data_IF_988025240615
#
_entry.id   IF_988025240615
#
_cell.length_a   1.000
_cell.length_b   1.000
_cell.length_c   1.000
_cell.angle_alpha   90.00
_cell.angle_beta   90.00
_cell.angle_gamma   90.00
#
_symmetry.space_group_name_H-M   'P 1'
#
loop_
_entity.id
_entity.type
_entity.pdbx_description
1 polymer ?
#
# COMPACT_ATOMS: atom_id res chain seq x y z
N UNK A 1 5.84 20.60 8.14
CA UNK A 1 5.83 21.34 6.87
C UNK A 1 6.38 20.34 5.30
N UNK A 2 6.86 19.42 5.75
CA UNK A 2 7.20 18.49 4.57
C UNK A 2 6.02 17.58 4.06
N UNK A 3 5.68 17.17 4.75
CA UNK A 3 3.76 16.42 4.50
C UNK A 3 2.82 16.98 3.70
N UNK A 4 3.09 18.55 4.53
CA UNK A 4 1.16 19.39 4.21
C UNK A 4 2.12 19.68 2.20
N UNK A 5 3.84 19.73 2.23
CA UNK A 5 3.57 20.08 0.56
C UNK A 5 3.98 18.70 0.05
N UNK A 6 3.78 17.39 0.61
CA UNK A 6 3.74 16.29 -0.17
C UNK A 6 3.19 16.11 -1.73
N UNK A 7 3.75 15.69 -2.66
CA UNK A 7 3.15 15.70 -3.96
C UNK A 7 1.71 15.07 -4.28
N UNK A 8 1.19 13.65 -3.33
CA UNK A 8 0.33 13.18 -2.95
C UNK A 8 -0.79 14.27 -2.55
N UNK A 9 -0.49 14.88 -1.67
CA UNK A 9 -1.46 16.29 -0.93
C UNK A 9 -1.81 16.77 -2.41
N UNK A 10 -0.95 17.69 -2.88
CA UNK A 10 -1.51 18.32 -3.96
C UNK A 10 -2.43 17.97 -5.12
N UNK A 11 -2.29 16.50 -5.65
CA UNK A 11 -2.93 15.14 -6.45
C UNK A 11 -3.90 15.28 -5.86
N UNK A 12 -4.38 14.69 -4.41
CA UNK A 12 -5.19 15.06 -3.47
C UNK A 12 -6.42 15.83 -3.42
N UNK A 13 -5.73 17.05 -3.39
CA UNK A 13 -6.45 18.07 -3.03
C UNK A 13 -6.85 18.52 -4.39
N UNK A 14 -6.10 18.81 -5.47
CA UNK A 14 -6.43 19.42 -7.06
C UNK A 14 -7.72 18.06 -7.67
N UNK A 15 -7.66 17.03 -7.63
CA UNK A 15 -8.61 15.88 -8.07
C UNK A 15 -9.83 16.00 -6.69
N UNK A 16 -10.17 16.43 -6.45
CA UNK A 16 -11.35 16.17 -4.72
C UNK A 16 -11.51 15.02 -4.49
N UNK A 17 -9.93 13.81 -4.43
CA UNK A 17 -9.84 12.81 -3.47
C UNK A 17 -9.90 12.18 -2.64
N UNK A 18 -10.17 11.18 -2.30
CA UNK A 18 -10.43 10.61 -0.75
C UNK A 18 -8.68 9.97 -0.10
N UNK A 19 -8.08 10.08 -0.70
CA UNK A 19 -6.41 9.99 0.13
C UNK A 19 -6.23 10.39 1.27
N UNK A 20 -6.58 11.39 1.74
CA UNK A 20 -6.29 11.67 2.91
C UNK A 20 -7.18 10.68 4.30
N UNK A 21 -8.53 10.64 3.71
CA UNK A 21 -9.16 9.72 4.91
C UNK A 21 -8.89 8.75 4.84
N UNK A 22 -8.46 8.07 3.66
CA UNK A 22 -8.26 6.44 3.53
C UNK A 22 -6.37 6.50 4.48
N UNK A 23 -5.77 6.97 4.01
CA UNK A 23 -4.59 7.03 4.76
C UNK A 23 -4.35 7.20 6.06
N UNK A 24 -5.79 8.57 6.47
CA UNK A 24 -5.39 8.57 7.68
C UNK A 24 -6.20 7.23 8.77
N UNK A 25 -7.51 6.60 8.24
CA UNK A 25 -7.31 5.36 8.62
C UNK A 25 -6.11 4.12 8.75
N UNK A 26 -5.56 4.03 7.83
CA UNK A 26 -4.58 3.60 7.27
C UNK A 26 -3.62 3.54 8.39
N UNK A 27 -2.74 5.03 8.74
CA UNK A 27 -1.62 5.12 9.64
C UNK A 27 -2.48 4.55 10.92
N UNK A 28 -3.76 5.57 11.16
CA UNK A 28 -4.00 5.27 12.46
C UNK A 28 -4.35 4.38 13.67
N UNK A 29 -4.69 3.37 12.24
CA UNK A 29 -4.63 2.00 12.45
C UNK A 29 -3.48 0.98 12.71
N UNK A 30 -2.47 1.60 12.28
CA UNK A 30 -1.10 1.44 12.32
C UNK A 30 -0.39 1.13 13.48
N UNK A 31 -0.44 2.35 13.74
CA UNK A 31 0.06 3.45 15.25
C UNK A 31 -0.69 3.30 16.31
N UNK A 32 -2.00 2.79 16.23
CA UNK A 32 -2.10 2.17 17.81
C UNK A 32 -2.53 0.91 17.59
N UNK A 33 -1.85 -0.45 16.84
CA UNK A 33 -1.69 -1.78 16.89
C UNK A 33 -1.48 -2.41 18.11
N UNK A 34 -0.63 -1.92 18.96
CA UNK A 34 -0.07 -2.73 19.51
C UNK A 34 -1.12 -2.27 21.51
N UNK A 35 -1.30 -0.57 21.61
CA UNK A 35 -1.59 -0.06 22.59
C UNK A 35 -2.78 0.48 22.71
N UNK A 36 -3.90 0.18 21.41
CA UNK A 36 -5.69 0.54 21.62
C UNK A 36 -5.76 -0.59 20.36
N UNK A 37 -6.08 -1.69 20.26
CA UNK A 37 -6.21 -3.18 19.24
C UNK A 37 -7.57 -2.72 19.23
N UNK A 38 -8.61 -2.20 19.50
CA UNK A 38 -9.85 -1.96 19.52
C UNK A 38 -9.84 -0.79 18.40
N UNK A 39 -9.55 -0.08 18.75
CA UNK A 39 -9.29 1.37 17.89
C UNK A 39 -8.82 0.99 16.63
N UNK A 40 -7.71 0.50 16.69
CA UNK A 40 -7.27 0.05 15.39
C UNK A 40 -7.55 -1.03 14.28
N UNK A 41 -8.44 -1.71 14.76
CA UNK A 41 -9.55 -2.30 14.23
C UNK A 41 -10.86 -1.61 13.96
N UNK A 42 -11.05 -1.22 14.38
CA UNK A 42 -12.19 0.37 13.98
C UNK A 42 -12.06 0.82 12.73
N UNK A 43 -10.25 1.72 13.15
CA UNK A 43 -10.29 2.35 11.69
C UNK A 43 -10.06 1.34 10.37
N UNK A 44 -9.08 -0.14 10.79
CA UNK A 44 -9.12 -1.04 9.82
C UNK A 44 -10.36 -1.23 9.07
N UNK A 45 -11.57 -1.45 10.03
CA UNK A 45 -12.80 -1.65 9.14
C UNK A 45 -13.95 -1.06 8.97
N UNK A 46 -13.72 0.38 8.84
CA UNK A 46 -13.94 1.88 8.05
C UNK A 46 -13.11 1.97 6.84
N UNK A 47 -11.60 1.34 7.11
CA UNK A 47 -11.08 1.49 5.50
C UNK A 47 -11.65 0.48 4.48
N UNK A 48 -12.59 -0.35 4.37
CA UNK A 48 -13.19 -1.00 3.59
C UNK A 48 -14.19 -0.33 3.16
N UNK A 49 -14.40 1.41 2.83
CA UNK A 49 -14.10 1.77 1.91
C UNK A 49 -13.50 2.26 0.63
N UNK A 50 -12.34 1.96 0.68
CA UNK A 50 -11.34 1.29 -0.07
C UNK A 50 -10.23 0.05 0.45
N UNK A 51 -10.79 -1.10 0.29
CA UNK A 51 -10.48 -2.51 0.54
C UNK A 51 -9.26 -2.34 0.13
N UNK A 52 -8.58 -1.88 -1.26
CA UNK A 52 -7.51 -2.22 -2.08
C UNK A 52 -6.24 -1.75 -0.69
N UNK A 53 -6.19 -0.72 -0.13
CA UNK A 53 -5.04 -0.63 1.23
C UNK A 53 -4.92 -1.48 2.42
N UNK A 54 -6.05 -1.90 2.37
CA UNK A 54 -6.37 -3.25 3.48
C UNK A 54 -5.89 -4.57 3.29
N UNK A 55 -6.02 -5.19 1.71
CA UNK A 55 -6.02 -6.15 1.66
C UNK A 55 -4.67 -7.55 1.98
N UNK A 56 -3.67 -6.49 2.34
CA UNK A 56 -2.04 -7.49 3.24
C UNK A 56 -2.48 -7.55 4.62
N UNK A 57 -3.43 -6.63 5.15
CA UNK A 57 -4.00 -6.75 6.92
C UNK A 57 -4.13 -7.71 7.34
N UNK A 58 -5.05 -8.78 6.63
CA UNK A 58 -5.02 -9.84 7.69
C UNK A 58 -3.77 -11.00 7.27
N UNK A 59 -3.01 -11.10 6.84
CA UNK A 59 -1.97 -11.93 6.88
C UNK A 59 -0.95 -11.17 8.21
N UNK A 60 -0.55 -9.54 7.80
CA UNK A 60 -0.05 -9.12 9.03
C UNK A 60 -0.25 -9.02 10.80
N UNK A 61 -1.85 -9.12 10.50
CA UNK A 61 -2.20 -9.25 12.02
C UNK A 61 -2.25 -10.57 12.24
N UNK A 62 -2.60 -11.60 11.41
CA UNK A 62 -2.53 -12.73 12.15
C UNK A 62 -1.32 -13.24 12.01
N UNK A 63 0.21 -13.06 11.62
CA UNK A 63 1.73 -13.23 11.61
C UNK A 63 2.19 -12.51 12.99
N UNK A 64 1.09 -11.10 13.38
CA UNK A 64 1.75 -10.59 14.38
C UNK A 64 0.76 -10.76 15.59
N UNK A 65 -0.15 -12.17 15.50
CA UNK A 65 -0.79 -12.75 17.14
C UNK A 65 -1.97 -11.22 17.11
N UNK A 66 -2.25 -10.49 16.27
CA UNK A 66 -3.25 -9.64 16.85
C UNK A 66 -4.96 -9.86 16.66
N UNK A 67 -5.31 -10.33 17.03
CA UNK A 67 -6.81 -11.06 17.39
C UNK A 67 -7.85 -10.10 17.51
N UNK A 68 -7.52 -9.08 18.62
CA UNK A 68 -8.29 -8.39 19.17
C UNK A 68 -8.56 -7.61 18.02
N UNK A 69 -7.70 -6.64 17.58
CA UNK A 69 -8.03 -5.89 16.07
C UNK A 69 -8.48 -6.55 14.99
N UNK A 70 -8.52 -7.41 14.48
CA UNK A 70 -9.14 -8.63 13.77
C UNK A 70 -10.36 -8.33 14.42
N UNK A 71 -11.06 -8.92 15.19
CA UNK A 71 -12.02 -9.24 15.94
C UNK A 71 -13.09 -7.60 15.37
N UNK A 72 -12.44 -6.86 16.12
CA UNK A 72 -12.93 -5.45 15.94
C UNK A 72 -13.13 -4.83 14.59
N UNK A 73 -12.13 -5.37 13.64
CA UNK A 73 -12.21 -4.53 12.15
C UNK A 73 -13.52 -5.46 11.76
N UNK A 74 -13.68 -6.84 12.29
CA UNK A 74 -14.51 -7.80 11.39
C UNK A 74 -16.23 -7.12 12.21
N UNK A 75 -16.06 -6.94 13.32
CA UNK A 75 -17.47 -6.04 14.09
C UNK A 75 -17.83 -5.22 13.13
N UNK A 76 -16.75 -4.11 12.45
CA UNK A 76 -17.02 -2.72 12.29
C UNK A 76 -17.28 -2.65 11.00
N UNK A 77 -16.67 -3.63 10.22
CA UNK A 77 -17.21 -4.16 8.84
C UNK A 77 -18.86 -4.28 8.80
N UNK A 78 -18.87 -5.60 9.78
CA UNK A 78 -20.23 -6.03 9.68
C UNK A 78 -21.54 -5.06 10.14
N UNK A 79 -21.13 -4.09 11.24
CA UNK A 79 -22.07 -3.17 11.56
C UNK A 79 -22.28 -2.13 10.11
N UNK A 80 -21.49 -1.67 9.52
CA UNK A 80 -21.15 -0.84 8.27
C UNK A 80 -22.03 -0.96 7.25
N UNK A 81 -22.12 -2.58 6.80
CA UNK A 81 -22.60 -3.54 5.78
C UNK A 81 -24.41 -3.52 6.64
N UNK A 82 -24.10 -3.85 7.81
CA UNK A 82 -25.82 -4.03 8.08
C UNK A 82 -26.58 -2.84 8.34
N UNK A 83 -25.82 -1.88 8.60
CA UNK A 83 -26.83 -0.45 9.01
C UNK A 83 -26.85 0.55 7.38
N UNK A 84 -26.18 0.13 6.22
CA UNK A 84 -26.11 0.18 5.18
C UNK A 84 -27.47 -0.57 4.33
N UNK A 85 -27.58 -1.90 4.92
CA UNK A 85 -28.80 -2.50 4.21
C UNK A 85 -30.02 -2.28 5.12
N UNK A 86 -30.29 -1.88 6.15
CA UNK A 86 -30.94 -1.53 6.99
C UNK A 86 -31.51 -0.16 6.17
N UNK A 87 -30.74 0.93 6.09
CA UNK A 87 -31.06 2.07 5.63
C UNK A 87 -31.21 2.09 4.23
N UNK A 88 -30.70 1.55 3.36
CA UNK A 88 -31.48 1.52 1.84
C UNK A 88 -31.62 0.27 1.49
N UNK A 89 -31.80 -0.63 2.13
CA UNK A 89 -32.62 -1.96 1.66
C UNK A 89 -31.00 -3.01 1.43
N UNK A 90 -31.40 -4.48 1.39
CA UNK A 90 -29.99 -5.16 1.62
C UNK A 90 -29.66 -5.42 -0.43
N UNK A 91 -31.03 -5.32 -1.31
CA UNK A 91 -30.77 -5.09 -2.40
C UNK A 91 -30.05 -4.44 -2.71
N UNK A 92 -29.02 -3.36 -2.52
CA UNK A 92 -27.84 -2.68 -2.90
C UNK A 92 -26.71 -3.54 -2.80
N UNK A 93 -26.40 -4.18 -2.32
CA UNK A 93 -25.41 -5.51 -1.94
C UNK A 93 -25.22 -6.26 -3.00
N UNK A 94 -26.69 -6.73 -3.48
CA UNK A 94 -26.82 -7.35 -4.85
C UNK A 94 -26.92 -6.63 -6.17
N UNK A 95 -26.96 -5.73 -6.21
CA UNK A 95 -27.26 -4.71 -7.26
C UNK A 95 -25.61 -4.09 -7.20
N UNK A 96 -24.20 -4.09 -5.96
CA UNK A 96 -23.16 -3.64 -6.50
C UNK A 96 -22.61 -4.48 -7.16
N UNK A 97 -22.83 -6.54 -7.08
CA UNK A 97 -22.45 -7.10 -7.14
C UNK A 97 -22.58 -7.26 -9.05
N UNK A 98 -24.11 -7.03 -9.22
CA UNK A 98 -24.44 -6.84 -10.51
C UNK A 98 -24.01 -5.34 -11.27
N UNK A 99 -23.71 -4.99 -10.87
CA UNK A 99 -23.38 -4.03 -11.88
C UNK A 99 -22.06 -3.04 -11.24
N UNK A 100 -21.77 -3.09 -9.64
CA UNK A 100 -20.35 -2.31 -9.76
C UNK A 100 -18.84 -3.24 -10.18
N UNK A 101 -19.16 -4.55 -10.00
CA UNK A 101 -17.92 -5.37 -10.29
C UNK A 101 -17.70 -5.73 -12.19
N UNK A 102 -18.85 -5.65 -12.41
CA UNK A 102 -18.60 -6.06 -14.16
C UNK A 102 -18.36 -4.30 -14.41
N UNK A 103 -18.94 -3.64 -14.23
CA UNK A 103 -18.19 -2.17 -14.93
C UNK A 103 -16.51 -1.70 -14.41
N UNK A 104 -16.47 -1.62 -13.26
CA UNK A 104 -14.98 -2.02 -12.86
C UNK A 104 -14.28 -2.78 -13.42
N UNK A 105 -14.02 -4.23 -14.18
CA UNK A 105 -13.75 -4.97 -15.26
C UNK A 105 -13.67 -3.89 -16.45
N UNK A 106 -14.49 -3.77 -16.86
CA UNK A 106 -14.57 -3.15 -18.42
C UNK A 106 -13.71 -1.68 -18.34
N UNK A 107 -14.13 -0.88 -16.98
CA UNK A 107 -12.82 0.37 -17.17
C UNK A 107 -11.59 0.00 -17.10
N UNK A 108 -11.11 -0.70 -17.29
CA UNK A 108 -9.76 -1.90 -17.27
C UNK A 108 -9.42 -1.66 -18.72
N UNK A 109 -10.54 -2.29 -19.69
CA UNK A 109 -10.33 -1.75 -21.02
C UNK A 109 -10.46 -0.39 -21.45
N UNK A 110 -11.69 0.01 -20.88
CA UNK A 110 -12.23 1.73 -21.66
C UNK A 110 -11.27 2.56 -21.05
N UNK A 111 -10.76 2.60 -20.05
CA UNK A 111 -9.68 3.77 -18.77
C UNK A 111 -8.69 4.12 -19.99
N UNK A 112 -8.47 3.70 -20.96
CA UNK A 112 -7.49 3.79 -21.73
C UNK A 112 -6.45 4.80 -21.37
N UNK A 113 -5.66 5.37 -22.15
CA UNK A 113 -4.52 6.18 -21.86
C UNK A 113 -5.08 7.70 -21.41
N UNK A 114 -6.23 8.25 -21.07
CA UNK A 114 -6.92 9.13 -20.60
C UNK A 114 -6.77 8.70 -18.85
N UNK A 115 -7.23 7.47 -18.15
CA UNK A 115 -7.62 6.59 -17.04
C UNK A 115 -6.30 6.31 -16.42
N UNK A 116 -5.59 5.83 -17.15
CA UNK A 116 -4.07 5.04 -16.61
C UNK A 116 -3.18 5.48 -16.21
N UNK A 117 -2.58 6.91 -16.52
CA UNK A 117 -1.51 7.60 -15.49
C UNK A 117 -2.30 8.11 -14.30
N UNK A 118 -3.22 7.73 -13.88
CA UNK A 118 -3.39 7.86 -12.36
C UNK A 118 -3.61 6.74 -11.52
N UNK A 119 -3.49 5.81 -12.41
CA UNK A 119 -3.44 3.85 -11.76
C UNK A 119 -1.73 3.53 -11.64
N UNK A 120 -1.49 3.13 -10.39
CA UNK A 120 -0.24 3.11 -10.02
C UNK A 120 0.12 1.85 -9.75
N UNK A 121 -0.96 0.60 -10.13
CA UNK A 121 -0.48 -0.57 -10.37
C UNK A 121 0.10 -1.00 -11.43
N UNK A 122 0.71 -2.66 -10.88
CA UNK A 122 1.68 -3.02 -11.92
C UNK A 122 0.93 -3.71 -13.83
N UNK A 123 -0.41 -4.07 -13.11
CA UNK A 123 -1.76 -3.77 -14.07
C UNK A 123 -1.44 -2.97 -15.72
N UNK A 124 -1.89 -1.46 -14.75
CA UNK A 124 -1.95 -0.90 -15.70
C UNK A 124 -0.52 -0.20 -15.99
N UNK A 125 0.17 -0.01 -15.49
CA UNK A 125 1.58 0.33 -15.87
C UNK A 125 2.10 -0.80 -17.22
N UNK A 126 2.02 -2.04 -16.98
CA UNK A 126 2.68 -3.21 -18.04
C UNK A 126 1.19 -2.82 -19.38
N UNK A 127 0.15 -2.31 -18.96
CA UNK A 127 -0.41 -2.06 -20.10
C UNK A 127 -0.43 -0.99 -21.11
N UNK A 128 0.49 0.33 -19.86
CA UNK A 128 0.54 1.26 -20.66
C UNK A 128 1.92 1.26 -21.01
N UNK A 129 2.58 0.62 -21.12
CA UNK A 129 3.85 -0.27 -21.78
C UNK A 129 3.84 -0.63 -22.96
N UNK A 130 2.66 -0.91 -23.03
CA UNK A 130 1.53 -2.02 -24.84
C UNK A 130 1.87 -3.23 -24.23
N UNK A 131 1.86 -4.06 -23.37
CA UNK A 131 1.65 -5.59 -23.24
C UNK A 131 -0.10 -5.58 -23.15
N UNK A 132 -0.61 -6.43 -24.26
CA UNK A 132 -1.58 -7.46 -23.87
C UNK A 132 -2.62 -7.48 -22.55
N UNK A 133 -3.78 -7.45 -22.40
CA UNK A 133 -4.58 -7.62 -21.30
C UNK A 133 -3.70 -8.81 -20.34
N UNK A 134 -3.93 -9.92 -21.16
CA UNK A 134 -3.11 -11.55 -20.43
C UNK A 134 -1.82 -11.28 -19.54
N UNK A 135 -0.76 -10.98 -20.73
CA UNK A 135 0.25 -10.40 -20.08
C UNK A 135 0.15 -9.56 -19.00
N UNK A 136 -0.63 -8.60 -18.98
CA UNK A 136 -0.51 -7.77 -18.11
C UNK A 136 -0.70 -7.95 -17.07
N UNK A 137 -2.00 -8.79 -16.86
CA UNK A 137 -2.59 -9.35 -15.53
C UNK A 137 -1.29 -10.57 -14.98
N UNK A 138 -0.51 -11.22 -15.91
CA UNK A 138 0.77 -12.33 -15.65
C UNK A 138 1.67 -11.28 -14.66
N UNK A 139 1.51 -9.93 -15.54
CA UNK A 139 2.58 -8.90 -14.53
C UNK A 139 2.08 -8.85 -13.12
N UNK A 140 1.12 -8.78 -13.32
CA UNK A 140 0.27 -7.97 -12.09
C UNK A 140 0.33 -9.10 -10.79
N UNK A 141 -0.22 -10.29 -11.29
CA UNK A 141 0.24 -11.93 -10.70
C UNK A 141 1.55 -11.90 -10.22
N UNK A 142 2.30 -12.25 -10.68
CA UNK A 142 3.90 -12.03 -10.50
C UNK A 142 4.14 -10.91 -9.49
N UNK A 143 3.65 -9.51 -9.63
CA UNK A 143 3.64 -8.81 -8.62
C UNK A 143 2.96 -8.70 -6.95
N UNK A 144 2.26 -9.30 -7.01
CA UNK A 144 1.10 -9.62 -5.78
C UNK A 144 1.99 -10.74 -5.36
N UNK A 145 1.98 -12.13 -6.07
CA UNK A 145 2.57 -12.81 -5.41
C UNK A 145 4.02 -12.98 -4.73
N UNK A 146 4.70 -11.77 -5.09
CA UNK A 146 5.84 -11.22 -4.92
C UNK A 146 5.74 -10.13 -3.49
N UNK A 147 4.63 -9.15 -3.63
CA UNK A 147 4.16 -8.44 -2.49
C UNK A 147 3.61 -9.07 -1.12
N UNK A 148 3.03 -11.18 -1.10
CA UNK A 148 3.05 -11.28 -0.14
C UNK A 148 3.96 -12.21 0.25
N UNK A 149 4.82 -12.46 -0.12
CA UNK A 149 6.30 -13.21 -0.35
C UNK A 149 6.99 -12.33 0.69
N UNK A 150 6.98 -11.03 0.23
CA UNK A 150 7.68 -10.26 0.89
C UNK A 150 7.19 -9.48 2.46
N UNK A 151 6.04 -9.09 2.22
CA UNK A 151 5.42 -9.41 3.44
C UNK A 151 5.41 -10.69 4.65
N UNK A 152 5.11 -11.96 4.02
CA UNK A 152 4.89 -13.47 5.59
C UNK A 152 6.53 -13.26 5.19
N UNK A 153 7.66 -13.21 4.39
CA UNK A 153 8.68 -13.48 5.20
C UNK A 153 9.12 -12.15 6.29
N UNK A 154 9.23 -11.23 5.75
CA UNK A 154 8.95 -9.81 6.49
C UNK A 154 8.37 -9.64 8.50
N UNK A 155 7.15 -10.33 8.19
CA UNK A 155 6.44 -10.50 9.24
C UNK A 155 6.20 -11.94 10.30
N UNK A 156 6.76 -12.97 9.39
CA UNK A 156 6.56 -14.15 10.17
C UNK A 156 7.55 -13.84 11.59
N UNK A 157 8.95 -13.28 11.26
CA UNK A 157 9.41 -13.26 12.50
C UNK A 157 10.15 -10.95 13.02
N UNK A 158 10.22 -11.31 13.93
CA UNK A 158 10.71 -9.61 14.13
C UNK A 158 11.68 -9.30 13.61
N UNK A 159 11.23 -8.43 12.86
CA UNK A 159 12.60 -7.37 12.13
C UNK A 159 12.42 -6.04 12.66
N UNK A 160 12.95 -5.11 11.79
CA UNK A 160 13.39 -3.81 12.18
C UNK A 160 12.12 -3.01 12.07
N UNK A 161 11.11 -2.49 12.67
CA UNK A 161 9.81 -2.41 12.52
C UNK A 161 9.18 -0.76 11.52
N UNK A 162 10.01 0.01 11.64
CA UNK A 162 9.82 1.14 10.39
C UNK A 162 10.27 0.60 9.19
N UNK A 163 11.08 -0.61 8.90
CA UNK A 163 11.56 -0.90 7.37
C UNK A 163 10.37 -2.10 7.34
N UNK A 164 9.61 -2.74 8.39
CA UNK A 164 8.84 -3.69 8.16
C UNK A 164 7.30 -3.12 7.78
N UNK A 165 7.00 -1.76 7.96
CA UNK A 165 6.10 -0.97 7.45
C UNK A 165 6.22 -0.50 6.73
N UNK A 166 7.39 0.42 5.92
CA UNK A 166 7.44 1.04 4.85
C UNK A 166 7.11 -0.18 3.58
N UNK A 167 7.75 -1.83 4.09
CA UNK A 167 7.52 -2.30 3.25
C UNK A 167 6.10 -2.90 3.07
N UNK A 168 5.44 -3.21 3.72
CA UNK A 168 3.81 -3.43 4.36
C UNK A 168 3.29 -2.16 3.45
N UNK A 169 3.51 -1.08 3.46
CA UNK A 169 2.79 0.15 3.16
C UNK A 169 3.24 -0.25 1.05
N UNK A 170 3.99 -0.20 0.84
CA UNK A 170 4.84 -0.71 -0.69
C UNK A 170 4.57 -1.87 -1.13
N UNK A 171 4.03 -2.92 -0.28
CA UNK A 171 3.68 -4.20 -0.82
C UNK A 171 2.05 -3.77 -1.10
N UNK A 172 1.61 -3.71 -0.29
CA UNK A 172 0.08 -3.20 -0.23
C UNK A 172 -0.44 -2.53 -2.07
N UNK A 173 0.21 -1.55 -2.72
CA UNK A 173 0.61 -1.04 -3.67
C UNK A 173 0.86 -1.77 -4.98
N UNK A 174 1.81 -2.83 -4.68
CA UNK A 174 2.00 -3.85 -5.52
C UNK A 174 1.20 -4.65 -5.60
N UNK A 175 0.31 -5.16 -4.51
CA UNK A 175 -0.75 -6.39 -4.62
C UNK A 175 -2.00 -6.01 -5.57
N UNK A 176 -2.35 -4.47 -5.06
CA UNK A 176 -3.74 -4.01 -5.91
C UNK A 176 -3.60 -4.23 -7.24
N UNK A 177 -4.18 -4.59 -8.09
CA UNK A 177 -4.63 -4.12 -9.41
C UNK A 177 -5.03 -2.61 -9.56
N UNK A 178 -5.22 -2.13 -9.15
CA UNK A 178 -6.20 -1.04 -8.92
C UNK A 178 -5.70 -0.10 -7.64
N UNK A 179 -4.60 0.76 -7.57
CA UNK A 179 -4.85 1.72 -6.38
C UNK A 179 -4.28 2.83 -7.41
N UNK A 180 -4.81 3.70 -6.96
CA UNK A 180 -4.49 5.10 -7.38
C UNK A 180 -3.33 6.30 -7.06
N UNK A 181 -2.72 7.18 -7.38
CA UNK A 181 -1.67 8.16 -7.25
C UNK A 181 -2.29 8.86 -6.14
N UNK A 182 -3.22 9.19 -5.60
CA UNK A 182 -4.04 10.17 -4.92
C UNK A 182 -3.89 8.91 -3.54
N UNK A 183 -3.63 7.99 -3.28
CA UNK A 183 -3.66 7.25 -2.65
C UNK A 183 -1.97 6.97 -1.48
N UNK A 184 -1.61 7.26 -2.68
CA UNK A 184 0.23 7.73 -2.12
C UNK A 184 0.47 8.91 -1.49
N UNK A 185 -0.54 9.31 -0.75
CA UNK A 185 -0.29 10.41 0.85
C UNK A 185 0.17 9.45 1.57
N UNK A 186 0.08 8.13 2.01
CA UNK A 186 0.45 7.48 3.14
C UNK A 186 1.72 7.48 3.13
N UNK A 187 2.57 7.14 1.84
CA UNK A 187 4.17 7.45 1.49
C UNK A 187 4.29 8.67 2.10
N UNK A 188 4.09 9.67 2.38
CA UNK A 188 4.62 10.89 3.04
C UNK A 188 5.15 10.74 4.55
N UNK A 189 4.17 9.86 5.46
CA UNK A 189 4.23 8.96 6.40
C UNK A 189 5.59 8.51 6.55
N UNK A 190 5.59 7.32 5.67
CA UNK A 190 6.42 6.15 5.30
C UNK A 190 8.28 6.90 5.02
N UNK A 191 8.30 7.79 3.92
CA UNK A 191 9.18 8.85 3.69
C UNK A 191 9.81 9.50 5.14
N UNK A 192 9.00 10.49 5.82
CA UNK A 192 8.72 11.23 6.96
C UNK A 192 9.65 9.96 8.24
N UNK A 193 9.34 8.77 8.74
CA UNK A 193 9.65 7.85 9.17
C UNK A 193 11.17 7.72 8.91
N UNK A 194 11.48 7.11 7.57
CA UNK A 194 12.77 6.25 7.06
C UNK A 194 13.60 7.44 7.20
N UNK A 195 13.56 8.94 7.29
CA UNK A 195 14.10 10.07 7.47
C UNK A 195 14.68 10.34 8.76
N UNK A 196 13.96 10.39 9.56
CA UNK A 196 13.97 9.96 10.88
C UNK A 196 15.18 8.74 11.44
N UNK A 197 15.20 7.88 10.80
CA UNK A 197 16.29 6.79 11.37
C UNK A 197 17.14 7.18 11.34
N UNK A 198 17.76 8.62 10.48
CA UNK A 198 19.44 9.09 10.24
C UNK A 198 20.21 8.12 9.39
N UNK A 199 19.66 6.85 9.42
CA UNK A 199 21.05 6.22 8.85
C UNK A 199 20.89 5.70 7.62
N UNK A 200 20.29 6.45 6.43
CA UNK A 200 19.63 6.27 4.96
C UNK A 200 20.95 6.93 4.13
N UNK A 201 21.50 5.32 3.48
CA UNK A 201 22.68 5.43 2.30
C UNK A 201 21.75 6.36 1.30
N UNK A 202 22.37 7.26 0.10
CA UNK A 202 22.15 8.06 -0.58
C UNK A 202 21.13 7.43 -1.90
N UNK A 203 21.41 6.18 -2.08
CA UNK A 203 20.20 5.63 -2.80
C UNK A 203 18.85 5.21 -1.90
N UNK A 204 19.25 5.19 -0.74
CA UNK A 204 17.39 4.99 0.17
C UNK A 204 16.87 6.36 -0.32
N UNK A 205 17.49 7.65 -0.01
CA UNK A 205 17.33 8.81 -0.30
C UNK A 205 16.84 9.11 -1.62
N UNK A 206 17.28 8.78 -2.63
CA UNK A 206 17.39 8.74 -4.48
C UNK A 206 15.74 8.52 -4.45
N UNK A 207 15.55 7.05 -3.94
CA UNK A 207 14.69 6.32 -4.06
C UNK A 207 13.21 6.30 -2.99
N UNK A 208 13.76 7.23 -1.87
CA UNK A 208 12.33 7.70 -1.06
C UNK A 208 11.88 9.13 -1.35
N UNK A 209 13.34 10.06 -2.25
CA UNK A 209 12.29 11.22 -2.99
C UNK A 209 11.80 10.46 -4.32
N UNK A 210 12.08 10.39 -5.22
CA UNK A 210 11.76 8.94 -6.50
C UNK A 210 10.13 8.74 -5.46
N UNK A 211 9.51 8.13 -5.01
CA UNK A 211 8.46 7.56 -4.59
C UNK A 211 7.76 8.77 -4.00
N UNK A 212 8.48 9.41 -2.92
CA UNK A 212 7.58 10.68 -2.39
C UNK A 212 6.90 11.66 -3.97
N UNK A 213 7.79 11.85 -4.76
CA UNK A 213 7.06 12.52 -6.42
C UNK A 213 6.50 12.01 -7.45
N UNK A 214 6.56 10.28 -6.93
CA UNK A 214 5.58 9.27 -7.82
C UNK A 214 4.61 10.37 -8.12
N UNK A 215 3.78 10.21 -7.44
CA UNK A 215 2.37 10.74 -7.73
C UNK A 215 2.18 11.79 -8.67
N UNK A 216 2.54 12.58 -8.93
CA UNK A 216 2.74 13.89 -9.65
C UNK A 216 3.61 13.48 -10.95
N UNK A 217 4.93 12.94 -10.93
CA UNK A 217 5.51 12.07 -12.06
C UNK A 217 4.13 11.18 -13.10
N UNK A 218 3.87 10.13 -12.51
CA UNK A 218 2.88 9.85 -12.84
C UNK A 218 1.95 9.99 -14.28
N UNK A 219 1.24 11.19 -14.10
CA UNK A 219 0.47 12.22 -14.99
C UNK A 219 1.98 12.31 -16.68
N UNK A 220 2.81 13.31 -16.39
CA UNK A 220 3.22 13.56 -17.53
C UNK A 220 4.46 12.07 -18.04
N UNK A 221 4.36 11.34 -17.69
CA UNK A 221 5.01 9.92 -17.70
C UNK A 221 3.91 8.88 -18.11
N UNK A 222 3.12 8.88 -17.42
CA UNK A 222 1.70 8.29 -18.22
C UNK A 222 1.36 8.60 -19.84
N UNK A 223 1.16 9.77 -20.12
CA UNK A 223 0.95 10.41 -21.16
C UNK A 223 1.68 10.04 -22.27
N UNK A 224 2.97 9.95 -21.82
CA UNK A 224 4.55 9.73 -22.37
C UNK A 224 4.27 8.42 -22.72
N UNK A 225 3.45 7.15 -22.18
CA UNK A 225 3.43 5.94 -22.17
C UNK A 225 4.65 5.11 -21.17
N UNK A 226 5.44 5.79 -20.56
CA UNK A 226 6.69 5.47 -19.61
C UNK A 226 5.80 5.26 -18.49
N UNK A 227 6.03 3.35 -18.13
CA UNK A 227 5.54 3.11 -16.88
C UNK A 227 6.44 2.95 -15.45
N UNK A 228 6.69 4.46 -15.12
CA UNK A 228 7.46 4.52 -13.88
C UNK A 228 6.88 3.96 -12.60
N UNK A 229 5.42 4.10 -12.22
CA UNK A 229 5.16 3.39 -11.10
C UNK A 229 5.74 2.11 -10.60
N UNK A 230 5.76 1.11 -12.30
CA UNK A 230 6.32 0.05 -12.20
C UNK A 230 7.46 -0.83 -12.16
N UNK A 231 8.46 0.81 -11.76
CA UNK A 231 9.62 0.43 -11.85
C UNK A 231 10.07 1.30 -10.44
N UNK A 232 9.46 2.12 -10.08
CA UNK A 232 9.98 2.86 -8.46
C UNK A 232 9.33 1.96 -7.40
N UNK A 233 8.05 1.07 -7.48
CA UNK A 233 7.50 0.30 -6.58
C UNK A 233 8.35 -0.66 -6.17
N UNK A 234 8.53 -1.60 -7.22
CA UNK A 234 9.14 -2.84 -6.87
C UNK A 234 10.68 -2.26 -6.53
N UNK A 235 11.66 -1.63 -7.13
CA UNK A 235 12.74 -1.32 -6.93
C UNK A 235 13.09 -0.61 -5.27
N UNK A 236 11.81 0.34 -4.46
CA UNK A 236 11.96 0.32 -3.76
C UNK A 236 11.53 -0.69 -2.41
N UNK A 237 10.41 -1.58 -3.08
CA UNK A 237 10.21 -2.60 -2.17
C UNK A 237 11.54 -3.62 -2.34
N UNK A 238 12.44 -4.06 -3.04
CA UNK A 238 13.48 -4.71 -3.24
C UNK A 238 14.74 -4.04 -2.14
N UNK A 239 15.02 -2.74 -2.26
CA UNK A 239 15.73 -1.68 -1.32
C UNK A 239 15.36 -2.20 -0.24
N UNK A 240 14.27 -2.03 0.72
CA UNK A 240 14.20 -1.87 1.76
C UNK A 240 13.98 -3.97 2.39
N UNK A 241 13.92 -4.57 1.54
CA UNK A 241 14.25 -6.17 1.90
C UNK A 241 15.53 -5.90 1.82
N UNK A 242 16.25 -5.89 1.04
CA UNK A 242 17.39 -5.80 1.30
C UNK A 242 18.44 -5.22 2.22
N UNK A 243 17.85 -4.26 3.28
CA UNK A 243 18.22 -3.75 4.44
C UNK A 243 17.69 -4.72 5.20
N UNK A 244 16.54 -4.76 5.33
CA UNK A 244 15.82 -5.95 6.53
C UNK A 244 16.43 -6.84 6.20
N UNK A 245 17.81 -7.77 5.76
CA UNK A 245 18.52 -9.26 5.52
C UNK A 245 19.52 -8.45 5.62
N UNK A 246 20.05 -7.17 5.79
CA UNK A 246 21.63 -6.99 6.37
C UNK A 246 21.63 -6.13 7.18
N UNK A 247 20.47 -5.81 8.18
CA UNK A 247 20.08 -5.34 9.47
C UNK A 247 20.22 -6.90 10.20
N UNK A 248 19.68 -8.05 9.79
CA UNK A 248 19.80 -9.04 11.02
C UNK A 248 21.25 -9.50 11.04
N UNK A 249 21.88 -9.59 9.75
CA UNK A 249 23.64 -10.00 9.82
C UNK A 249 24.51 -9.42 10.24
N UNK A 250 24.19 -8.42 10.81
CA UNK A 250 24.96 -7.42 11.82
C UNK A 250 24.57 -7.20 13.42
N UNK A 251 23.09 -8.10 13.62
CA UNK A 251 22.22 -8.16 14.65
C UNK A 251 23.40 -9.87 14.94
N UNK A 252 23.53 -10.61 14.16
CA UNK A 252 23.96 -12.04 14.34
C UNK A 252 25.68 -11.85 14.65
N UNK A 253 26.30 -10.98 13.81
CA UNK A 253 27.40 -10.70 13.79
C UNK A 253 27.87 -10.09 14.91
N UNK A 254 27.27 -9.57 15.61
CA UNK A 254 27.68 -8.63 17.26
C UNK A 254 26.96 -9.85 18.20
N UNK A 255 26.62 -10.62 18.47
CA UNK A 255 26.20 -11.66 19.24
C UNK A 255 27.47 -12.85 19.43
N UNK A 256 28.18 -12.95 18.06
CA UNK A 256 29.02 -13.97 18.38
C UNK A 256 30.41 -13.45 17.99
N UNK A 257 30.58 -12.11 18.00
CA UNK A 257 32.25 -11.66 18.35
C UNK A 257 32.70 -11.80 20.25
N UNK A 258 33.42 -13.18 20.26
CA UNK A 258 33.74 -12.95 22.28
C UNK A 258 34.24 -11.72 22.10
N UNK A 259 33.99 -11.48 23.82
CA UNK A 259 34.96 -10.02 23.85
C UNK A 259 36.01 -10.79 24.35
N UNK A 260 37.01 -10.19 23.30
CA UNK A 260 38.49 -10.72 23.38
C UNK A 260 38.94 -9.55 24.40
N UNK A 261 38.80 -9.80 26.01
CA UNK A 261 39.30 -8.88 26.70
C UNK A 261 40.32 -9.88 27.48
#
# INVERSE_FOLDING_TARGET
>A
MFLAVAPAVTVNVFLGQNGFLTAALLIGGLANLERRPILAGILFGMLTIKPQLGLLLPIVLVLGGHWRVIGSAVVTTVSLVAATAAWFGPEIWIAYWHKVLPQQHELLDVAGIMGWPIVASALINARLAGLPADLAWVVQGAASVCAVGAVVWTFWRKRDPVLSLALFVTATFLFSPWIMNYDMVVFGWIVALLRQRGNEAFADQILSLALWMLPILMFPFGFAQIPIALLILPLFAARLLWRLSNDRSKQASSVTSPALA
#
